data_IF_589550645155
#
_entry.id   IF_589550645155
#
_cell.length_a   1.000
_cell.length_b   1.000
_cell.length_c   1.000
_cell.angle_alpha   90.00
_cell.angle_beta   90.00
_cell.angle_gamma   90.00
#
_symmetry.space_group_name_H-M   'P 1'
#
loop_
_entity.id
_entity.type
_entity.pdbx_description
1 polymer ?
#
# COMPACT_ATOMS: atom_id res chain seq x y z
N UNK A 1 -109.30 -5.72 18.17
CA UNK A 1 -108.54 -7.06 17.74
C UNK A 1 -107.04 -6.75 18.31
N UNK A 2 -106.55 -7.20 19.82
CA UNK A 2 -105.41 -6.77 19.84
C UNK A 2 -103.96 -7.83 19.75
N UNK A 3 -103.52 -7.77 18.89
CA UNK A 3 -102.03 -8.31 18.58
C UNK A 3 -101.18 -8.11 18.80
N UNK A 4 -100.77 -9.48 20.64
CA UNK A 4 -99.06 -9.22 21.14
C UNK A 4 -98.41 -9.71 20.29
N UNK A 5 -97.73 -8.88 20.48
CA UNK A 5 -95.96 -9.46 19.88
C UNK A 5 -95.00 -9.86 20.84
N UNK A 6 -94.44 -11.16 21.17
CA UNK A 6 -93.70 -11.82 21.49
C UNK A 6 -92.16 -10.96 21.53
N UNK A 7 -91.42 -10.65 22.59
CA UNK A 7 -90.02 -9.83 22.60
C UNK A 7 -88.80 -11.61 22.41
N UNK A 8 -87.88 -10.85 21.65
CA UNK A 8 -86.94 -12.36 21.48
C UNK A 8 -86.05 -11.54 22.82
N UNK A 9 -85.57 -13.39 23.41
CA UNK A 9 -84.83 -13.38 24.51
C UNK A 9 -83.55 -13.66 24.00
N UNK A 10 -82.75 -12.02 24.61
CA UNK A 10 -81.07 -12.06 24.31
C UNK A 10 -80.66 -13.01 24.60
N UNK A 11 -79.97 -13.80 24.35
CA UNK A 11 -79.22 -15.22 24.62
C UNK A 11 -77.62 -14.50 24.71
N UNK A 12 -77.15 -14.32 26.43
CA UNK A 12 -75.80 -14.28 26.70
C UNK A 12 -75.06 -15.27 26.95
N UNK A 13 -73.61 -14.73 25.86
CA UNK A 13 -73.16 -15.86 25.51
C UNK A 13 -72.67 -16.67 26.87
N UNK A 14 -72.58 -17.86 27.42
CA UNK A 14 -71.98 -18.71 28.59
C UNK A 14 -70.32 -18.67 28.72
N UNK A 15 -69.86 -17.78 29.28
CA UNK A 15 -68.89 -18.20 29.75
C UNK A 15 -67.96 -19.34 30.52
N UNK A 16 -67.35 -19.99 29.46
CA UNK A 16 -66.66 -21.45 29.18
C UNK A 16 -65.77 -21.34 30.99
N UNK A 17 -65.74 -22.00 31.80
CA UNK A 17 -64.90 -22.25 32.85
C UNK A 17 -63.37 -22.34 32.53
N UNK A 18 -62.41 -21.27 32.85
CA UNK A 18 -61.06 -21.82 32.53
C UNK A 18 -60.19 -23.03 33.33
N UNK A 19 -59.60 -23.97 32.59
CA UNK A 19 -59.14 -24.75 33.19
C UNK A 19 -57.87 -24.15 33.37
N UNK A 20 -57.16 -24.64 34.58
CA UNK A 20 -56.08 -24.10 35.37
C UNK A 20 -55.23 -25.74 35.19
N UNK A 21 -53.89 -25.06 34.41
CA UNK A 21 -53.13 -25.79 34.31
C UNK A 21 -52.41 -26.49 35.55
N UNK A 22 -51.83 -27.72 35.60
CA UNK A 22 -51.17 -28.37 36.67
C UNK A 22 -49.80 -27.94 36.93
N UNK A 23 -49.11 -28.39 38.01
CA UNK A 23 -48.25 -27.81 38.77
C UNK A 23 -46.83 -28.27 37.62
N UNK A 24 -47.45 -29.74 37.38
CA UNK A 24 -46.30 -30.55 36.51
C UNK A 24 -46.07 -29.76 34.97
N UNK A 25 -47.65 -29.47 34.40
CA UNK A 25 -47.59 -29.45 33.12
C UNK A 25 -46.67 -27.94 33.15
N UNK A 26 -46.75 -27.04 34.31
CA UNK A 26 -45.94 -25.81 34.53
C UNK A 26 -44.50 -25.89 34.50
N UNK A 27 -44.14 -27.24 35.20
CA UNK A 27 -42.57 -27.65 35.61
C UNK A 27 -42.12 -27.77 34.42
N UNK A 28 -42.82 -28.91 33.17
CA UNK A 28 -42.70 -29.09 32.02
C UNK A 28 -42.34 -27.94 30.83
N UNK A 29 -43.47 -26.90 30.81
CA UNK A 29 -43.66 -26.26 30.31
C UNK A 29 -42.08 -25.26 30.40
N UNK A 30 -41.77 -25.01 31.64
CA UNK A 30 -39.89 -24.03 31.94
C UNK A 30 -38.99 -25.35 31.76
N UNK A 31 -38.70 -26.77 31.75
CA UNK A 31 -37.68 -27.46 31.38
C UNK A 31 -37.84 -27.51 30.03
N UNK A 32 -38.76 -27.12 28.93
CA UNK A 32 -38.87 -27.38 27.43
C UNK A 32 -38.38 -25.98 27.36
N UNK A 33 -39.25 -25.07 27.81
CA UNK A 33 -38.75 -23.71 27.16
C UNK A 33 -36.99 -22.80 27.90
N UNK A 34 -36.77 -23.63 28.78
CA UNK A 34 -35.44 -23.24 29.23
C UNK A 34 -34.45 -23.80 28.44
N UNK A 35 -34.46 -25.18 27.83
CA UNK A 35 -33.83 -26.18 27.05
C UNK A 35 -33.75 -25.17 25.40
N UNK A 36 -34.92 -24.70 24.96
CA UNK A 36 -35.22 -24.28 23.81
C UNK A 36 -34.24 -22.59 23.67
N UNK A 37 -34.52 -22.05 24.65
CA UNK A 37 -33.83 -20.61 25.09
C UNK A 37 -32.32 -20.52 24.81
N UNK A 38 -31.50 -22.18 25.52
CA UNK A 38 -30.24 -22.05 25.88
C UNK A 38 -29.66 -22.56 24.27
N UNK A 39 -30.59 -22.98 23.59
CA UNK A 39 -30.30 -23.66 22.21
C UNK A 39 -30.05 -22.07 21.74
N UNK A 40 -30.79 -21.43 21.46
CA UNK A 40 -31.48 -20.01 21.09
C UNK A 40 -30.25 -19.23 21.01
N UNK A 41 -29.78 -19.07 22.44
CA UNK A 41 -28.85 -18.06 22.95
C UNK A 41 -27.29 -19.10 22.51
N UNK A 42 -27.18 -20.10 22.67
CA UNK A 42 -25.53 -20.58 22.14
C UNK A 42 -25.74 -20.53 20.45
N UNK A 43 -26.69 -20.49 19.69
CA UNK A 43 -26.86 -19.84 18.11
C UNK A 43 -25.98 -18.42 18.39
N UNK A 44 -26.94 -17.86 18.45
CA UNK A 44 -27.00 -16.55 18.80
C UNK A 44 -25.68 -15.99 19.57
N UNK A 45 -24.66 -16.68 19.99
CA UNK A 45 -23.36 -16.10 20.48
C UNK A 45 -22.52 -16.82 19.47
N UNK A 46 -22.93 -17.61 18.32
CA UNK A 46 -22.12 -18.17 17.14
C UNK A 46 -22.63 -16.85 16.39
N UNK A 47 -23.43 -16.83 16.18
CA UNK A 47 -23.84 -15.62 14.84
C UNK A 47 -23.20 -14.16 15.70
N UNK A 48 -23.10 -13.76 16.73
CA UNK A 48 -22.25 -12.72 16.90
C UNK A 48 -20.57 -13.00 17.11
N UNK A 49 -20.29 -13.71 17.44
CA UNK A 49 -18.41 -14.32 17.06
C UNK A 49 -18.15 -14.10 15.47
N UNK A 50 -19.17 -14.78 14.62
CA UNK A 50 -18.64 -14.72 13.54
C UNK A 50 -18.88 -13.39 12.61
N UNK A 51 -19.81 -12.43 13.34
CA UNK A 51 -20.18 -11.10 12.69
C UNK A 51 -18.85 -9.81 13.35
N UNK A 52 -18.66 -10.32 14.63
CA UNK A 52 -17.54 -9.70 14.80
C UNK A 52 -16.05 -10.65 14.23
N UNK A 53 -15.99 -11.54 13.61
CA UNK A 53 -14.44 -11.77 13.16
C UNK A 53 -14.55 -11.33 11.44
N UNK A 54 -15.65 -11.10 10.60
CA UNK A 54 -16.20 -10.59 10.05
C UNK A 54 -15.45 -8.94 9.64
N UNK A 55 -16.08 -8.36 10.72
CA UNK A 55 -15.75 -6.60 10.72
C UNK A 55 -14.37 -6.61 11.21
N UNK A 56 -14.09 -7.77 12.00
CA UNK A 56 -12.54 -7.21 12.26
C UNK A 56 -10.99 -7.77 11.27
N UNK A 57 -11.85 -8.40 9.97
CA UNK A 57 -11.15 -8.82 8.71
C UNK A 57 -11.39 -7.93 7.44
N UNK A 58 -12.47 -7.37 7.60
CA UNK A 58 -12.68 -6.26 7.03
C UNK A 58 -11.95 -5.19 7.16
N UNK A 59 -11.88 -4.48 8.49
CA UNK A 59 -10.69 -3.85 8.75
C UNK A 59 -9.48 -3.74 8.81
N UNK A 60 -8.62 -4.76 8.96
CA UNK A 60 -7.63 -5.22 8.45
C UNK A 60 -7.28 -5.03 7.02
N UNK A 61 -8.25 -5.56 6.71
CA UNK A 61 -8.31 -5.44 4.96
C UNK A 61 -8.25 -4.26 4.29
N UNK A 62 -9.24 -3.18 4.76
CA UNK A 62 -9.04 -2.20 4.36
C UNK A 62 -7.54 -0.57 4.84
N UNK A 63 -7.35 -0.83 5.81
CA UNK A 63 -6.44 -0.02 6.62
C UNK A 63 -5.13 -0.73 5.45
N UNK A 64 -4.86 -2.42 5.90
CA UNK A 64 -3.49 -2.76 4.80
C UNK A 64 -3.77 -1.97 3.75
N UNK A 65 -4.99 -1.88 2.53
CA UNK A 65 -5.17 -1.64 0.92
C UNK A 65 -4.97 0.20 1.25
N UNK A 66 -5.39 0.65 2.17
CA UNK A 66 -4.99 2.23 2.22
C UNK A 66 -3.73 2.19 2.07
N UNK A 67 -2.99 1.67 3.15
CA UNK A 67 -1.52 1.83 3.27
C UNK A 67 -0.96 1.42 1.35
N UNK A 68 -1.02 -0.11 0.86
CA UNK A 68 -1.34 -0.25 -0.20
C UNK A 68 -0.84 0.92 -1.11
N UNK A 69 -2.36 1.56 -1.65
CA UNK A 69 -2.55 2.82 -2.48
C UNK A 69 -1.82 3.58 -2.30
N UNK A 70 -1.29 4.09 -0.55
CA UNK A 70 -0.60 5.03 -0.59
C UNK A 70 0.70 4.98 -1.27
N UNK A 71 1.31 4.33 -0.74
CA UNK A 71 2.74 3.60 -1.35
C UNK A 71 2.83 2.99 -2.78
N UNK A 72 1.38 2.91 -3.56
CA UNK A 72 2.11 2.84 -4.97
C UNK A 72 1.40 3.89 -5.25
N UNK A 73 0.81 4.66 -5.09
CA UNK A 73 0.79 6.34 -5.67
C UNK A 73 2.14 7.10 -5.94
N UNK A 74 2.23 6.71 -4.93
CA UNK A 74 4.11 7.84 -4.71
C UNK A 74 5.06 7.15 -5.22
N UNK A 75 4.89 5.86 -5.31
CA UNK A 75 6.07 5.22 -6.35
C UNK A 75 5.92 5.15 -7.58
N UNK A 76 4.13 5.30 -8.48
CA UNK A 76 4.46 5.40 -9.69
C UNK A 76 4.48 6.87 -10.06
N UNK A 77 4.65 7.86 -9.11
CA UNK A 77 4.97 9.53 -9.34
C UNK A 77 6.29 9.73 -9.17
N UNK A 78 7.46 8.79 -8.75
CA UNK A 78 8.45 8.71 -8.54
C UNK A 78 9.53 9.50 -9.58
N UNK A 79 10.53 10.14 -9.47
CA UNK A 79 11.17 10.83 -10.81
C UNK A 79 10.40 11.94 -11.59
N UNK A 80 9.32 12.00 -10.98
CA UNK A 80 8.52 13.03 -11.94
C UNK A 80 9.26 14.71 -11.44
N UNK A 81 9.24 15.16 -12.47
CA UNK A 81 9.59 16.40 -12.65
C UNK A 81 8.66 17.76 -13.46
N UNK A 82 8.38 18.48 -12.85
CA UNK A 82 8.21 19.91 -13.74
C UNK A 82 8.67 19.84 -15.18
N UNK A 83 8.14 19.63 -16.63
CA UNK A 83 9.11 19.70 -17.58
C UNK A 83 9.93 21.17 -17.91
N UNK A 84 9.78 22.52 -17.08
CA UNK A 84 10.66 23.57 -17.46
C UNK A 84 12.42 23.10 -16.16
N UNK A 85 11.84 22.20 -15.54
CA UNK A 85 12.80 21.82 -14.79
C UNK A 85 14.25 21.00 -15.09
N UNK A 86 13.76 20.57 -16.32
CA UNK A 86 14.33 19.28 -16.93
C UNK A 86 15.55 20.08 -17.35
N UNK A 87 16.69 20.08 -17.76
CA UNK A 87 17.94 20.53 -17.86
C UNK A 87 18.61 19.43 -18.73
N UNK A 88 18.97 20.12 -19.99
CA UNK A 88 19.98 18.94 -20.94
C UNK A 88 21.47 19.40 -20.74
N UNK A 89 22.15 18.55 -20.05
CA UNK A 89 23.60 18.36 -19.62
C UNK A 89 24.40 18.74 -21.12
N UNK A 90 25.47 19.67 -20.73
CA UNK A 90 26.37 20.12 -21.56
C UNK A 90 27.50 18.99 -22.11
N UNK A 91 27.67 18.26 -20.79
CA UNK A 91 28.75 17.16 -21.36
C UNK A 91 28.25 16.28 -22.19
N UNK A 92 27.44 15.09 -21.70
CA UNK A 92 26.74 14.31 -21.93
C UNK A 92 25.65 14.52 -23.14
N UNK A 93 25.12 15.00 -23.37
CA UNK A 93 23.82 16.18 -24.06
C UNK A 93 22.44 15.08 -23.26
N UNK A 94 22.81 14.31 -22.71
CA UNK A 94 21.42 13.78 -22.00
C UNK A 94 20.48 14.88 -20.86
N UNK A 95 19.14 14.72 -20.90
CA UNK A 95 17.74 15.74 -20.29
C UNK A 95 18.57 14.78 -18.53
N UNK A 96 18.84 15.91 -17.77
CA UNK A 96 18.70 15.86 -16.64
C UNK A 96 17.40 16.09 -15.76
N UNK A 97 17.30 15.23 -14.70
CA UNK A 97 15.92 14.87 -14.16
C UNK A 97 16.43 15.38 -12.46
N UNK A 98 16.00 16.43 -11.48
CA UNK A 98 17.24 16.54 -10.44
C UNK A 98 15.82 15.23 -9.55
N UNK A 99 15.26 15.21 -9.76
CA UNK A 99 14.68 13.79 -8.87
C UNK A 99 14.99 12.29 -9.35
N UNK A 100 15.91 12.36 -10.54
CA UNK A 100 16.50 11.32 -10.35
C UNK A 100 18.21 10.97 -10.33
N UNK A 101 18.42 12.17 -9.73
CA UNK A 101 19.89 12.32 -9.24
C UNK A 101 20.12 10.91 -8.72
N UNK A 102 21.64 10.95 -8.75
CA UNK A 102 22.07 9.31 -7.64
C UNK A 102 21.38 9.42 -5.92
N UNK A 103 21.16 11.27 -5.64
CA UNK A 103 20.99 11.02 -3.88
C UNK A 103 19.68 11.01 -4.43
N UNK A 104 18.68 11.26 -5.16
CA UNK A 104 17.26 11.32 -5.44
C UNK A 104 16.81 10.79 -5.55
N UNK A 105 17.26 9.33 -6.13
CA UNK A 105 16.38 8.43 -6.83
C UNK A 105 15.42 8.02 -5.78
N UNK A 106 14.62 6.75 -6.68
CA UNK A 106 13.78 5.86 -5.52
C UNK A 106 14.62 4.41 -5.18
N UNK A 107 14.86 4.93 -3.85
CA UNK A 107 15.83 3.64 -2.66
C UNK A 107 15.22 2.99 -2.21
N UNK A 108 15.69 2.18 -1.89
CA UNK A 108 14.90 0.62 -0.71
C UNK A 108 16.07 0.49 0.43
N UNK A 109 16.09 0.98 1.42
CA UNK A 109 16.91 0.78 2.95
C UNK A 109 16.29 -0.37 3.97
N UNK A 110 17.19 -0.75 4.54
CA UNK A 110 17.40 -1.36 6.29
C UNK A 110 16.45 -0.48 6.86
N UNK A 111 16.03 -0.72 8.12
CA UNK A 111 15.28 0.41 8.83
C UNK A 111 14.60 -0.62 10.10
N UNK A 112 15.47 -0.41 11.42
CA UNK A 112 14.98 -0.63 12.39
C UNK A 112 15.10 -2.06 12.80
N UNK A 113 16.19 -2.72 11.92
CA UNK A 113 16.64 -3.81 11.98
C UNK A 113 15.55 -5.18 10.87
N UNK A 114 15.06 -4.80 9.95
CA UNK A 114 14.22 -5.24 9.10
C UNK A 114 15.00 -4.68 8.01
N UNK A 115 14.82 -5.84 6.66
CA UNK A 115 15.53 -5.86 5.71
C UNK A 115 14.54 -5.18 4.45
N UNK A 116 15.15 -4.23 3.83
CA UNK A 116 14.26 -4.26 2.60
C UNK A 116 12.67 -3.38 3.02
N UNK A 117 12.98 -2.64 4.40
CA UNK A 117 11.44 -2.68 4.95
C UNK A 117 10.89 -0.94 5.01
N UNK A 118 12.41 -0.43 3.92
CA UNK A 118 11.87 1.20 4.06
C UNK A 118 12.35 1.34 2.46
N UNK A 119 11.42 2.45 1.91
CA UNK A 119 11.28 2.89 0.67
C UNK A 119 11.16 4.81 0.83
N UNK A 120 12.24 5.25 0.17
CA UNK A 120 12.13 6.44 0.22
C UNK A 120 12.20 7.01 -1.75
N UNK A 121 11.15 7.96 -1.66
CA UNK A 121 11.02 8.42 -3.63
C UNK A 121 10.97 9.58 -3.41
N UNK A 122 11.47 10.21 -4.21
CA UNK A 122 11.46 11.80 -4.56
C UNK A 122 10.71 12.38 -6.04
N UNK A 123 9.85 13.08 -5.61
CA UNK A 123 9.08 13.75 -7.28
C UNK A 123 8.83 15.40 -6.96
N UNK A 124 8.56 15.76 -7.79
CA UNK A 124 8.18 16.94 -7.88
C UNK A 124 6.38 17.44 -7.85
N UNK A 125 5.52 18.14 -6.15
CA UNK A 125 4.66 18.36 -6.39
C UNK A 125 4.04 19.15 -6.85
N UNK A 126 3.28 18.57 -8.09
CA UNK A 126 2.65 18.73 -8.93
C UNK A 126 1.22 20.11 -8.74
N UNK A 127 1.32 20.28 -7.91
CA UNK A 127 0.06 21.26 -7.30
C UNK A 127 0.27 22.42 -7.02
N UNK A 128 1.53 23.38 -7.33
CA UNK A 128 2.20 24.09 -6.73
C UNK A 128 2.98 25.63 -7.65
N UNK A 129 3.00 25.21 -9.14
CA UNK A 129 3.46 26.24 -9.80
C UNK A 129 1.78 26.99 -10.09
N UNK A 130 2.42 28.50 -9.78
CA UNK A 130 1.43 28.80 -11.24
C UNK A 130 1.78 28.83 -12.46
N UNK A 131 0.29 28.86 -13.28
CA UNK A 131 0.87 29.40 -14.46
C UNK A 131 1.55 29.79 -15.73
N UNK A 132 2.20 31.37 -14.76
CA UNK A 132 2.68 32.41 -14.69
C UNK A 132 4.02 32.15 -14.48
N UNK A 133 4.56 30.82 -13.75
CA UNK A 133 5.82 30.79 -13.00
C UNK A 133 6.78 30.88 -14.60
N UNK A 134 7.81 32.23 -14.92
CA UNK A 134 8.28 31.62 -16.06
C UNK A 134 9.80 30.68 -15.32
N UNK A 135 9.68 29.16 -15.98
CA UNK A 135 10.72 28.22 -16.00
C UNK A 135 11.36 28.33 -14.39
N UNK A 136 11.25 26.97 -14.40
CA UNK A 136 11.48 26.52 -12.69
C UNK A 136 12.77 25.98 -12.20
N UNK A 137 14.20 26.68 -12.12
CA UNK A 137 15.69 26.75 -11.69
C UNK A 137 15.91 25.14 -11.59
N UNK A 138 17.09 24.78 -12.20
CA UNK A 138 16.85 22.54 -11.88
C UNK A 138 17.63 22.69 -10.68
N UNK A 139 17.80 23.65 -10.08
CA UNK A 139 17.81 23.67 -8.61
C UNK A 139 16.65 23.39 -7.74
N UNK A 140 17.11 22.66 -6.64
CA UNK A 140 15.61 22.24 -5.91
C UNK A 140 15.01 23.46 -4.70
N UNK A 141 16.31 24.32 -4.50
CA UNK A 141 16.05 25.42 -3.46
C UNK A 141 14.75 26.11 -3.27
N UNK A 142 13.84 26.15 -4.44
CA UNK A 142 13.02 26.72 -3.78
C UNK A 142 11.58 25.76 -3.17
N UNK A 143 12.26 24.38 -3.21
CA UNK A 143 11.11 23.36 -2.33
C UNK A 143 11.98 23.29 -0.89
N UNK A 144 13.36 22.94 -0.97
CA UNK A 144 14.45 22.69 0.22
C UNK A 144 13.70 23.63 1.36
N UNK A 145 12.80 22.75 2.76
CA UNK A 145 12.12 23.05 4.15
C UNK A 145 11.21 24.30 3.95
N UNK A 146 10.83 24.35 2.73
CA UNK A 146 9.31 24.97 2.38
C UNK A 146 8.57 24.49 1.83
N UNK A 147 8.58 22.69 1.60
CA UNK A 147 7.64 21.62 0.93
C UNK A 147 8.52 20.30 0.76
N UNK A 148 7.61 19.45 0.97
CA UNK A 148 8.04 18.38 1.14
C UNK A 148 8.21 17.75 -0.41
N UNK A 149 9.58 16.91 -1.28
CA UNK A 149 9.33 16.48 -2.15
C UNK A 149 10.18 15.02 -2.27
N UNK A 150 10.94 14.95 -0.79
CA UNK A 150 11.07 13.06 -0.77
C UNK A 150 10.02 12.61 0.11
N UNK A 151 9.50 11.37 0.00
CA UNK A 151 8.25 10.98 0.68
C UNK A 151 8.86 9.66 0.61
N UNK A 152 8.54 8.65 1.79
CA UNK A 152 8.60 7.43 2.18
C UNK A 152 7.73 6.55 3.08
N UNK A 153 8.34 5.46 2.91
CA UNK A 153 7.44 5.36 4.01
C UNK A 153 8.57 3.77 4.28
N UNK A 154 7.72 3.10 5.93
CA UNK A 154 8.53 2.25 6.69
C UNK A 154 7.78 1.31 7.59
N UNK A 155 8.49 0.15 8.07
CA UNK A 155 8.40 -0.39 9.01
C UNK A 155 8.97 -0.45 9.86
N UNK A 156 8.62 0.25 11.34
CA UNK A 156 8.77 -0.03 12.71
C UNK A 156 9.29 -1.53 13.31
N UNK A 157 9.81 -1.85 14.49
CA UNK A 157 10.14 -2.97 15.09
C UNK A 157 8.95 -3.35 16.06
N UNK A 158 7.68 -1.76 15.70
CA UNK A 158 7.09 -2.01 16.86
C UNK A 158 5.42 -2.89 16.00
N UNK A 159 5.71 -2.80 14.56
CA UNK A 159 5.07 -3.39 13.36
C UNK A 159 4.00 -2.71 13.28
N UNK A 160 4.41 -1.04 12.81
CA UNK A 160 3.72 -0.35 12.68
C UNK A 160 4.36 0.57 11.41
N UNK A 161 3.28 1.00 10.30
CA UNK A 161 3.93 1.69 9.00
C UNK A 161 3.67 2.85 9.31
N UNK A 162 5.22 4.05 9.41
CA UNK A 162 5.27 5.05 9.28
C UNK A 162 4.85 5.53 8.09
N UNK A 163 4.77 6.86 7.66
CA UNK A 163 4.89 7.91 6.33
C UNK A 163 6.03 9.07 7.33
N UNK A 164 7.24 9.52 5.98
CA UNK A 164 7.81 10.56 5.87
C UNK A 164 6.86 11.79 6.47
N UNK A 165 6.84 12.76 7.42
CA UNK A 165 6.39 13.98 7.09
C UNK A 165 7.12 15.03 7.36
N UNK A 166 8.15 15.09 6.88
CA UNK A 166 9.38 16.15 6.90
C UNK A 166 9.46 16.81 5.47
N UNK A 167 9.70 18.37 5.82
CA UNK A 167 10.11 18.58 4.55
C UNK A 167 11.44 18.96 4.52
N UNK A 168 12.10 19.18 5.36
CA UNK A 168 13.56 19.20 5.61
C UNK A 168 13.88 18.14 4.83
N UNK A 169 13.81 16.61 5.10
CA UNK A 169 14.92 15.32 3.82
C UNK A 169 14.79 16.39 2.67
N UNK A 170 16.28 16.18 2.26
CA UNK A 170 16.07 16.31 0.59
C UNK A 170 16.76 15.78 -0.56
N UNK A 171 17.42 14.69 0.51
CA UNK A 171 17.83 12.93 -0.35
C UNK A 171 17.37 12.11 0.08
N UNK A 172 17.39 10.80 -0.59
CA UNK A 172 16.27 9.63 -0.41
C UNK A 172 17.96 8.58 0.03
N UNK A 173 18.65 9.03 0.75
CA UNK A 173 20.07 7.93 1.46
C UNK A 173 19.42 7.69 2.77
N UNK A 174 18.93 7.94 3.34
CA UNK A 174 18.54 7.91 4.70
C UNK A 174 17.26 7.39 5.30
N UNK A 175 16.62 6.24 5.82
CA UNK A 175 15.37 6.00 6.24
C UNK A 175 15.43 6.60 7.61
N UNK A 176 16.74 7.28 8.14
CA UNK A 176 16.72 7.67 9.80
C UNK A 176 16.72 9.05 9.73
N UNK A 177 16.50 9.62 8.55
CA UNK A 177 16.49 11.09 8.69
C UNK A 177 14.97 11.46 8.74
N UNK A 178 14.87 12.88 8.75
CA UNK A 178 13.21 13.29 9.33
C UNK A 178 12.31 12.69 10.33
N UNK A 179 11.27 13.44 10.15
CA UNK A 179 9.89 13.34 11.07
C UNK A 179 9.36 12.34 10.35
N UNK A 180 8.73 11.06 11.57
CA UNK A 180 7.96 9.73 10.55
C UNK A 180 6.22 9.85 11.57
N UNK A 181 5.41 9.89 10.86
CA UNK A 181 4.40 9.84 11.46
C UNK A 181 3.41 8.38 11.22
N UNK A 182 2.73 7.38 12.16
CA UNK A 182 2.07 6.55 11.84
C UNK A 182 0.60 6.60 11.28
N UNK A 183 1.22 5.63 9.94
CA UNK A 183 0.11 5.34 9.12
C UNK A 183 -0.60 4.19 9.51
N UNK A 184 -0.63 3.52 10.41
CA UNK A 184 -0.82 2.39 10.63
C UNK A 184 -1.14 2.79 12.62
N UNK A 185 -2.87 2.01 12.42
CA UNK A 185 -3.22 2.24 14.28
C UNK A 185 -2.43 1.07 14.84
N UNK A 186 -1.31 1.38 15.86
CA UNK A 186 -0.99 0.20 16.49
C UNK A 186 -1.87 -0.72 17.26
N UNK A 187 -2.89 -0.12 17.74
CA UNK A 187 -4.03 -0.56 18.56
C UNK A 187 -5.25 -1.22 18.02
N UNK A 188 -5.39 -1.41 16.31
CA UNK A 188 -6.14 -2.13 15.78
C UNK A 188 -5.31 -3.08 14.84
N UNK A 189 -4.03 -2.79 14.20
CA UNK A 189 -3.26 -3.79 13.54
C UNK A 189 -1.62 -3.80 13.55
N UNK A 190 -1.28 -4.68 13.61
CA UNK A 190 0.21 -5.21 13.29
C UNK A 190 0.47 -5.78 12.06
N UNK A 191 1.81 -5.17 12.01
CA UNK A 191 2.38 -5.39 10.71
C UNK A 191 3.27 -5.93 10.70
N UNK A 192 3.31 -7.41 10.47
CA UNK A 192 4.42 -8.27 10.68
C UNK A 192 5.41 -8.51 9.88
N UNK A 193 5.52 -8.15 8.23
CA UNK A 193 6.14 -7.56 6.79
C UNK A 193 5.62 -6.98 6.26
N UNK A 194 6.57 -6.04 5.76
CA UNK A 194 6.85 -4.98 4.33
C UNK A 194 8.02 -5.00 4.22
N UNK A 195 7.84 -5.51 2.69
CA UNK A 195 9.19 -5.50 1.97
C UNK A 195 8.77 -5.16 0.91
N UNK A 196 9.74 -4.40 0.36
CA UNK A 196 9.97 -3.80 -0.86
C UNK A 196 11.16 -4.61 -1.61
N UNK A 197 10.74 -4.72 -3.28
CA UNK A 197 12.46 -5.29 -3.90
C UNK A 197 11.78 -4.47 -5.54
N UNK A 198 12.82 -4.66 -6.32
CA UNK A 198 13.36 -3.98 -7.60
C UNK A 198 13.25 -5.32 -8.37
N UNK A 199 12.12 -6.37 -8.22
CA UNK A 199 12.20 -7.40 -8.93
C UNK A 199 11.20 -7.18 -10.13
N UNK A 200 11.89 -7.26 -11.34
CA UNK A 200 11.19 -7.16 -12.72
C UNK A 200 11.36 -5.63 -13.31
N UNK A 201 12.12 -4.61 -12.30
CA UNK A 201 12.85 -3.77 -13.08
C UNK A 201 13.81 -4.28 -14.16
N UNK A 202 13.60 -3.44 -15.44
CA UNK A 202 14.57 -3.55 -16.62
C UNK A 202 15.56 -2.10 -17.09
N UNK A 203 16.58 -2.98 -17.59
CA UNK A 203 17.90 -1.85 -17.87
C UNK A 203 18.28 -1.87 -19.15
N UNK A 204 18.56 -1.04 -20.05
CA UNK A 204 18.57 -1.41 -21.54
C UNK A 204 19.77 -0.19 -21.93
N UNK A 205 20.86 -1.32 -22.66
CA UNK A 205 22.38 -0.24 -22.60
C UNK A 205 21.88 0.04 -23.98
N UNK A 206 21.43 1.16 -24.74
CA UNK A 206 20.95 2.13 -25.62
C UNK A 206 22.35 2.35 -26.52
N UNK A 207 23.58 2.38 -25.91
CA UNK A 207 24.91 2.62 -26.72
C UNK A 207 25.52 1.32 -27.44
N UNK A 208 24.98 -0.04 -26.74
CA UNK A 208 25.70 -0.87 -27.49
C UNK A 208 25.55 -1.38 -28.61
N UNK A 209 27.04 -1.70 -29.33
CA UNK A 209 27.00 -2.03 -30.64
C UNK A 209 26.43 -3.48 -30.83
N UNK A 210 25.30 -4.18 -31.52
CA UNK A 210 24.80 -4.57 -31.89
C UNK A 210 25.12 -5.13 -33.61
N UNK A 211 26.25 -4.53 -33.92
CA UNK A 211 27.08 -5.33 -35.72
C UNK A 211 27.36 -6.45 -35.18
N UNK A 212 27.30 -7.32 -36.42
CA UNK A 212 28.14 -8.50 -36.36
C UNK A 212 29.45 -8.71 -36.11
N UNK A 213 30.07 -7.65 -36.19
CA UNK A 213 31.54 -7.69 -35.86
C UNK A 213 31.61 -7.15 -34.09
N UNK A 214 30.87 -6.57 -33.44
CA UNK A 214 31.27 -6.40 -31.88
C UNK A 214 30.93 -7.70 -31.24
N UNK A 215 30.24 -8.97 -31.90
CA UNK A 215 29.83 -9.82 -31.00
C UNK A 215 29.12 -10.04 -30.01
N UNK A 216 28.72 -8.80 -29.78
CA UNK A 216 27.44 -8.33 -28.52
C UNK A 216 26.38 -9.12 -29.02
N UNK A 217 25.08 -9.19 -28.28
CA UNK A 217 23.65 -9.83 -28.11
C UNK A 217 23.04 -8.75 -28.32
N UNK A 218 21.55 -8.86 -28.65
CA UNK A 218 20.56 -8.06 -28.07
C UNK A 218 20.10 -8.75 -26.00
N UNK A 219 20.81 -9.61 -25.55
CA UNK A 219 20.90 -10.28 -24.50
C UNK A 219 21.97 -9.23 -23.55
N UNK A 220 23.21 -9.32 -24.10
CA UNK A 220 24.14 -7.85 -23.70
C UNK A 220 23.86 -7.03 -23.47
N UNK A 221 22.43 -6.20 -24.14
CA UNK A 221 22.54 -4.72 -24.04
C UNK A 221 21.31 -4.58 -23.08
N UNK A 222 20.39 -6.13 -22.49
CA UNK A 222 19.03 -6.03 -21.72
C UNK A 222 19.47 -6.79 -20.23
N UNK A 223 18.75 -6.52 -19.01
CA UNK A 223 18.98 -6.79 -17.80
C UNK A 223 17.64 -6.63 -17.23
N UNK A 224 17.34 -7.62 -16.36
CA UNK A 224 16.36 -7.56 -15.57
C UNK A 224 16.67 -7.95 -14.15
N UNK A 225 16.12 -7.15 -13.31
CA UNK A 225 16.32 -7.37 -11.87
C UNK A 225 15.70 -8.50 -11.45
N UNK A 226 16.55 -9.26 -10.17
CA UNK A 226 15.96 -10.77 -9.98
C UNK A 226 15.41 -10.61 -8.50
N UNK A 227 15.12 -11.47 -8.59
CA UNK A 227 14.19 -11.91 -6.79
C UNK A 227 14.87 -11.30 -5.80
N UNK A 228 13.98 -10.27 -5.04
CA UNK A 228 15.04 -9.71 -3.51
C UNK A 228 16.22 -8.74 -3.86
N UNK A 229 16.17 -8.25 -5.26
CA UNK A 229 17.15 -7.39 -5.63
C UNK A 229 16.32 -5.64 -5.19
N UNK A 230 17.44 -5.35 -4.80
CA UNK A 230 16.95 -3.54 -4.33
C UNK A 230 18.00 -2.76 -5.36
N UNK A 231 18.79 -2.74 -5.77
CA UNK A 231 19.31 -1.86 -6.83
C UNK A 231 18.63 -2.11 -7.82
N UNK A 232 18.77 -1.01 -8.38
CA UNK A 232 18.52 -0.54 -9.78
C UNK A 232 19.47 -1.00 -10.82
N UNK A 233 19.63 -1.91 -11.95
CA UNK A 233 20.39 -2.28 -12.84
C UNK A 233 21.93 -2.18 -12.50
N UNK A 234 22.39 -2.54 -11.37
CA UNK A 234 23.68 -2.66 -10.76
C UNK A 234 24.08 -3.67 -11.66
N UNK A 235 23.66 -4.72 -12.21
CA UNK A 235 24.48 -5.85 -13.25
C UNK A 235 24.63 -4.94 -14.31
N UNK A 236 23.81 -3.89 -15.21
CA UNK A 236 23.69 -3.29 -16.18
C UNK A 236 25.49 -2.68 -15.93
N UNK A 237 25.98 -1.77 -15.02
CA UNK A 237 26.98 -1.17 -14.76
C UNK A 237 28.62 -2.37 -14.89
N UNK A 238 28.07 -3.56 -14.96
CA UNK A 238 29.13 -4.22 -14.80
C UNK A 238 28.89 -5.39 -15.92
N UNK A 239 28.29 -4.78 -16.94
CA UNK A 239 27.79 -5.70 -18.07
C UNK A 239 28.40 -5.52 -19.70
N UNK A 240 28.10 -5.67 -20.79
CA UNK A 240 28.94 -5.27 -22.03
C UNK A 240 28.69 -3.36 -21.77
N UNK A 241 29.75 -3.12 -21.65
CA UNK A 241 29.31 -1.48 -21.76
C UNK A 241 30.95 -1.62 -23.12
N UNK A 242 30.62 -0.48 -23.75
CA UNK A 242 31.42 0.12 -24.73
C UNK A 242 32.68 0.86 -24.30
N UNK A 243 33.96 0.55 -24.46
CA UNK A 243 34.92 1.44 -24.27
C UNK A 243 35.11 2.54 -24.83
N UNK A 244 35.75 3.67 -24.46
CA UNK A 244 36.54 5.00 -24.67
C UNK A 244 34.86 5.71 -24.98
N UNK A 245 33.53 5.16 -24.84
CA UNK A 245 32.66 6.03 -24.59
C UNK A 245 31.65 6.01 -23.49
N UNK A 246 30.80 7.08 -23.73
CA UNK A 246 29.27 6.93 -22.44
C UNK A 246 28.55 5.92 -23.14
N UNK A 247 28.00 5.16 -22.20
CA UNK A 247 26.77 3.88 -22.45
C UNK A 247 25.66 4.74 -21.96
N UNK A 248 24.81 4.56 -22.45
CA UNK A 248 23.49 5.65 -22.71
C UNK A 248 22.48 4.45 -21.92
N UNK A 249 22.11 4.36 -20.66
CA UNK A 249 21.48 3.71 -19.82
C UNK A 249 19.47 3.79 -20.11
N UNK A 250 18.55 3.26 -20.26
CA UNK A 250 17.71 3.44 -19.64
C UNK A 250 16.99 2.31 -18.48
N UNK A 251 16.75 3.20 -17.45
CA UNK A 251 16.52 1.83 -16.53
C UNK A 251 14.76 2.03 -16.45
N UNK A 252 13.94 1.27 -16.36
CA UNK A 252 12.33 0.98 -16.25
C UNK A 252 12.55 0.48 -14.62
N UNK A 253 11.64 1.15 -14.43
CA UNK A 253 11.32 0.81 -12.44
C UNK A 253 10.18 0.14 -12.17
N UNK A 254 10.30 -0.98 -11.83
CA UNK A 254 8.90 -1.65 -10.64
C UNK A 254 9.63 -2.00 -9.48
N UNK A 255 8.37 -1.70 -8.62
CA UNK A 255 8.65 -2.10 -7.26
C UNK A 255 7.60 -3.00 -6.82
N UNK A 256 8.13 -4.00 -6.51
CA UNK A 256 7.32 -5.28 -5.50
C UNK A 256 7.40 -4.85 -3.95
N UNK A 257 6.19 -4.68 -3.93
CA UNK A 257 5.55 -4.43 -2.19
C UNK A 257 4.70 -5.31 -1.73
N UNK A 258 5.82 -6.24 -0.80
CA UNK A 258 5.15 -7.23 -0.30
C UNK A 258 4.38 -6.84 1.11
N UNK A 259 3.08 -7.09 1.57
CA UNK A 259 2.75 -6.48 3.01
C UNK A 259 1.89 -7.42 3.60
N UNK A 260 2.37 -8.04 4.88
CA UNK A 260 1.92 -8.60 6.27
C UNK A 260 1.46 -8.09 6.93
N UNK A 261 -0.26 -8.38 7.29
CA UNK A 261 -0.96 -7.11 8.46
C UNK A 261 -1.64 -8.57 9.22
N UNK A 262 -2.03 -8.27 10.36
CA UNK A 262 -2.80 -8.89 11.03
C UNK A 262 -3.67 -7.89 12.30
N UNK A 263 -4.65 -8.56 12.57
CA UNK A 263 -4.84 -7.83 13.88
C UNK A 263 -4.36 -7.92 15.06
N UNK A 264 -4.46 -6.96 15.85
CA UNK A 264 -3.86 -6.87 16.89
C UNK A 264 -4.00 -7.78 18.61
N UNK A 265 -5.52 -7.60 17.99
CA UNK A 265 -5.92 -8.57 19.58
C UNK A 265 -5.55 -10.32 19.00
N UNK A 266 -6.10 -10.65 17.76
CA UNK A 266 -6.26 -11.76 17.26
C UNK A 266 -5.24 -11.73 16.01
N UNK A 267 -4.15 -12.67 15.98
CA UNK A 267 -3.33 -13.58 15.13
C UNK A 267 -3.86 -13.88 14.14
N UNK A 268 -4.88 -14.91 14.40
CA UNK A 268 -5.85 -15.58 13.45
C UNK A 268 -6.24 -14.76 12.10
N UNK A 269 -6.31 -13.61 12.35
CA UNK A 269 -6.81 -12.65 11.44
C UNK A 269 -5.77 -11.92 10.77
N UNK A 270 -5.36 -12.82 9.60
CA UNK A 270 -4.42 -12.00 9.17
C UNK A 270 -4.51 -11.82 7.08
N UNK A 271 -3.99 -10.61 6.59
CA UNK A 271 -3.92 -10.36 5.54
C UNK A 271 -2.38 -9.88 5.01
N UNK A 272 -2.32 -10.66 3.52
CA UNK A 272 -1.17 -10.66 2.60
C UNK A 272 -1.54 -9.90 1.65
N UNK A 273 -0.58 -8.36 1.28
CA UNK A 273 -0.91 -8.15 -0.20
C UNK A 273 0.51 -7.98 -0.26
N UNK A 274 0.16 -8.38 -2.27
CA UNK A 274 1.49 -8.78 -2.79
C UNK A 274 1.58 -7.50 -4.32
N UNK A 275 1.70 -7.00 -4.75
CA UNK A 275 1.48 -5.72 -5.74
C UNK A 275 3.26 -5.06 -6.46
N UNK A 276 2.69 -5.43 -7.75
CA UNK A 276 3.86 -4.99 -8.31
C UNK A 276 3.79 -3.30 -9.26
N UNK A 277 4.45 -2.42 -8.83
CA UNK A 277 4.58 -0.86 -9.02
C UNK A 277 5.26 -0.60 -10.44
N UNK A 278 4.77 -0.03 -11.23
CA UNK A 278 5.85 0.32 -12.34
C UNK A 278 6.22 2.19 -12.25
N UNK A 279 6.71 2.13 -11.97
CA UNK A 279 7.60 3.95 -11.80
C UNK A 279 7.32 4.36 -13.49
N UNK A 280 6.23 5.35 -12.80
CA UNK A 280 5.59 5.82 -14.66
C UNK A 280 7.07 6.76 -15.27
N UNK A 281 8.32 7.88 -15.24
CA UNK A 281 8.93 8.04 -15.33
C UNK A 281 10.68 6.62 -15.06
N UNK A 282 10.68 6.77 -16.51
CA UNK A 282 11.98 5.64 -16.85
C UNK A 282 13.44 6.99 -16.33
N UNK A 283 14.15 6.42 -15.63
CA UNK A 283 15.53 6.71 -15.67
C UNK A 283 16.53 6.70 -16.78
N UNK A 284 17.50 7.77 -17.09
CA UNK A 284 18.01 7.60 -18.31
C UNK A 284 19.42 8.16 -17.85
N UNK A 285 20.15 7.72 -18.15
CA UNK A 285 21.40 8.36 -17.34
C UNK A 285 22.77 7.59 -18.21
N UNK A 286 24.03 8.20 -18.18
CA UNK A 286 25.66 7.87 -18.76
C UNK A 286 26.13 7.11 -17.74
N UNK A 287 26.82 6.11 -18.39
CA UNK A 287 27.54 5.37 -17.39
C UNK A 287 29.35 5.39 -18.25
N UNK A 288 30.14 5.73 -17.85
CA UNK A 288 31.54 5.43 -18.34
C UNK A 288 31.65 3.91 -18.17
N UNK A 289 32.41 3.38 -19.33
CA UNK A 289 33.23 2.28 -19.10
C UNK A 289 34.38 2.14 -18.18
N UNK A 290 34.82 1.81 -17.38
CA UNK A 290 35.78 1.32 -16.41
C UNK A 290 37.48 0.53 -17.16
#
# INVERSE_FOLDING_TARGET
>A
MLTTRLRPECCLPRIRPSRGFTLVELMIGILVGTIVVAGVIALYITVIRGSAFVVTEARVTQDTRISMDLMASDIRRAGYSHPSRIEVSEETGMPENPFMDETRNITIHDHDGGTANCILVSYDPTFQYAPEDASLEFDLSDLIGSRQFVFGYRLNSAGVIQILASSDVTTTESCADGSWEALTDPRTIRVNSLVFSTEGSTCLNTSLDLSSDSGNTEDDAFWEAEEESRSFCEQAYNGALEPDRDNVLIESRQIRVTLEAADRSSGNTQVTFDESVRVRNNRIFAVEAN
#
